data_IF_140309187546
#
_entry.id   IF_140309187546
#
_cell.length_a   1.000
_cell.length_b   1.000
_cell.length_c   1.000
_cell.angle_alpha   90.00
_cell.angle_beta   90.00
_cell.angle_gamma   90.00
#
_symmetry.space_group_name_H-M   'P 1'
#
loop_
_entity.id
_entity.type
_entity.pdbx_description
1 polymer ?
#
# COMPACT_ATOMS: atom_id res chain seq x y z
N UNK A 1 -2.65 -11.77 -21.71
CA UNK A 1 -3.96 -11.34 -22.53
C UNK A 1 -3.93 -9.37 -22.05
N UNK A 2 -3.97 -8.56 -22.32
CA UNK A 2 -3.99 -7.41 -22.05
C UNK A 2 -5.93 -7.65 -22.48
N UNK A 3 -6.64 -7.17 -21.87
CA UNK A 3 -8.06 -6.55 -21.92
C UNK A 3 -7.65 -5.46 -22.28
N UNK A 4 -8.93 -4.97 -23.36
CA UNK A 4 -8.46 -3.70 -23.71
C UNK A 4 -9.61 -2.63 -23.08
N UNK A 5 -8.97 -1.84 -22.64
CA UNK A 5 -9.54 -0.67 -21.60
C UNK A 5 -10.82 -0.16 -22.46
N UNK A 6 -12.21 -0.30 -21.38
CA UNK A 6 -13.33 -0.29 -21.82
C UNK A 6 -13.41 1.42 -20.72
N UNK A 7 -13.00 2.52 -22.09
CA UNK A 7 -12.90 3.98 -21.33
C UNK A 7 -13.98 4.31 -20.88
N UNK A 8 -15.57 3.88 -21.25
CA UNK A 8 -17.12 3.91 -20.38
C UNK A 8 -16.85 3.16 -19.51
N UNK A 9 -16.13 2.55 -19.06
CA UNK A 9 -16.64 2.34 -17.20
C UNK A 9 -15.21 2.54 -16.65
N UNK A 10 -14.36 3.14 -17.49
CA UNK A 10 -13.21 3.49 -16.51
C UNK A 10 -13.18 4.33 -15.36
N UNK A 11 -13.84 5.26 -15.53
CA UNK A 11 -14.31 6.21 -13.78
C UNK A 11 -14.74 5.46 -12.76
N UNK A 12 -16.18 4.32 -12.75
CA UNK A 12 -16.50 2.98 -12.05
C UNK A 12 -15.43 2.54 -11.60
N UNK A 13 -14.70 2.01 -12.79
CA UNK A 13 -13.71 0.95 -12.09
C UNK A 13 -12.71 1.67 -11.43
N UNK A 14 -12.05 2.39 -11.64
CA UNK A 14 -10.99 3.78 -11.04
C UNK A 14 -11.40 3.76 -10.08
N UNK A 15 -12.89 4.26 -9.07
CA UNK A 15 -13.12 4.44 -8.04
C UNK A 15 -13.58 3.11 -7.28
N UNK A 16 -13.99 2.21 -7.75
CA UNK A 16 -14.00 0.75 -7.39
C UNK A 16 -12.52 0.51 -6.69
N UNK A 17 -11.63 0.63 -7.23
CA UNK A 17 -10.30 0.35 -7.23
C UNK A 17 -9.71 1.04 -5.55
N UNK A 18 -10.19 2.74 -5.84
CA UNK A 18 -9.31 3.24 -4.84
C UNK A 18 -10.39 3.11 -3.56
N UNK A 19 -11.50 2.82 -3.96
CA UNK A 19 -11.92 2.25 -2.66
C UNK A 19 -11.71 0.75 -1.68
N UNK A 20 -11.22 0.18 -2.83
CA UNK A 20 -10.52 -1.31 -2.15
C UNK A 20 -8.92 -0.96 -1.78
N UNK A 21 -8.14 0.05 -2.40
CA UNK A 21 -7.07 0.33 -1.67
C UNK A 21 -7.03 1.24 -0.32
N UNK A 22 -8.22 1.70 -0.06
CA UNK A 22 -8.67 2.23 0.85
C UNK A 22 -8.90 1.71 2.23
N UNK A 23 -9.52 0.71 1.70
CA UNK A 23 -10.28 -0.25 2.27
C UNK A 23 -8.87 -1.71 3.36
N UNK A 24 -8.05 -1.47 1.83
CA UNK A 24 -6.73 -2.52 2.37
C UNK A 24 -5.72 -1.49 3.29
N UNK A 25 -5.25 -0.51 3.11
CA UNK A 25 -5.00 0.87 4.19
C UNK A 25 -5.13 0.40 5.70
N UNK A 26 -6.72 0.55 5.52
CA UNK A 26 -7.35 0.50 6.56
C UNK A 26 -7.21 -0.60 7.90
N UNK A 27 -7.25 -1.76 7.05
CA UNK A 27 -7.08 -3.63 7.46
C UNK A 27 -5.47 -3.23 7.83
N UNK A 28 -4.38 -3.10 7.14
CA UNK A 28 -2.96 -2.80 7.39
C UNK A 28 -3.00 -2.17 8.60
N UNK A 29 -3.66 -0.85 8.79
CA UNK A 29 -3.87 0.16 9.54
C UNK A 29 -3.98 -0.50 11.35
N UNK A 30 -5.10 -1.26 11.31
CA UNK A 30 -6.25 -2.20 12.20
C UNK A 30 -4.97 -2.74 12.56
N UNK A 31 -4.13 -3.85 11.58
CA UNK A 31 -3.67 -4.92 12.38
C UNK A 31 -2.18 -4.42 13.25
N UNK A 32 -1.84 -3.27 12.37
CA UNK A 32 -0.34 -2.61 13.53
C UNK A 32 -0.94 -2.35 14.53
N UNK A 33 -2.22 -1.54 14.85
CA UNK A 33 -2.51 -1.06 15.72
C UNK A 33 -3.10 -2.06 17.08
N UNK A 34 -3.08 -3.11 16.34
CA UNK A 34 -4.11 -4.25 16.91
C UNK A 34 -2.74 -5.04 17.37
N UNK A 35 -1.69 -4.93 16.95
CA UNK A 35 0.04 -6.03 17.62
C UNK A 35 -0.88 -7.04 17.45
N UNK A 36 -1.50 -7.38 16.68
CA UNK A 36 -1.76 -8.93 16.41
C UNK A 36 -0.40 -9.71 15.05
N UNK A 37 0.04 -8.99 14.61
CA UNK A 37 1.80 -9.02 14.07
C UNK A 37 1.12 -9.10 12.24
N UNK A 38 1.57 -8.74 11.71
CA UNK A 38 1.70 -8.60 10.31
C UNK A 38 2.97 -9.36 9.24
N UNK A 39 2.81 -8.82 8.31
CA UNK A 39 4.11 -9.57 7.39
C UNK A 39 5.50 -8.73 7.46
N UNK A 40 6.53 -9.59 7.46
CA UNK A 40 7.37 -9.17 7.94
C UNK A 40 8.23 -7.79 7.22
N UNK A 41 7.26 -7.71 6.00
CA UNK A 41 7.62 -6.66 5.30
C UNK A 41 6.98 -4.97 5.61
N UNK A 42 5.43 -5.22 6.17
CA UNK A 42 5.08 -4.56 6.91
C UNK A 42 5.70 -4.32 8.77
N UNK A 43 6.28 -4.99 9.04
CA UNK A 43 6.97 -4.72 10.17
C UNK A 43 8.14 -3.87 10.16
N UNK A 44 8.68 -3.87 9.38
CA UNK A 44 10.03 -3.57 9.02
C UNK A 44 9.56 -1.96 8.18
N UNK A 45 9.02 -1.69 7.42
CA UNK A 45 7.74 -0.45 7.04
C UNK A 45 7.73 0.06 8.39
N UNK A 46 6.92 -0.43 9.18
CA UNK A 46 6.26 0.38 10.22
C UNK A 46 7.33 1.05 11.56
N UNK A 47 8.43 0.06 11.37
CA UNK A 47 9.67 0.02 12.17
C UNK A 47 10.58 1.38 11.99
N UNK A 48 10.37 1.11 10.38
CA UNK A 48 10.98 2.18 9.78
C UNK A 48 10.49 3.61 9.49
N UNK A 49 9.26 3.59 9.11
CA UNK A 49 8.42 4.86 10.02
C UNK A 49 8.58 5.82 11.37
N UNK A 50 8.39 4.62 11.99
CA UNK A 50 8.56 5.35 13.40
C UNK A 50 9.96 5.98 13.56
N UNK A 51 11.09 5.35 13.43
CA UNK A 51 12.19 6.02 12.96
C UNK A 51 12.64 7.14 12.76
N UNK A 52 11.73 7.12 11.39
CA UNK A 52 12.17 8.49 10.60
C UNK A 52 10.69 9.55 10.86
N UNK A 53 9.73 8.91 11.80
CA UNK A 53 8.84 10.17 12.14
C UNK A 53 7.51 10.07 11.33
N UNK A 54 7.08 9.24 10.26
CA UNK A 54 6.92 9.42 9.07
C UNK A 54 5.24 8.47 9.22
N UNK A 55 4.78 8.67 8.82
CA UNK A 55 3.41 7.40 8.59
C UNK A 55 3.69 6.35 7.62
N UNK A 56 3.60 5.07 8.05
CA UNK A 56 3.95 3.83 7.71
C UNK A 56 2.97 3.53 5.95
N UNK A 57 2.13 4.51 5.88
CA UNK A 57 2.01 4.48 4.30
C UNK A 57 2.96 5.17 3.52
N UNK A 58 3.54 6.19 4.01
CA UNK A 58 4.48 7.20 3.16
C UNK A 58 5.72 5.92 2.90
N UNK A 59 6.16 5.64 3.86
CA UNK A 59 7.44 4.57 4.01
C UNK A 59 6.77 3.20 3.57
N UNK A 60 5.48 3.02 2.87
CA UNK A 60 5.43 1.87 2.16
C UNK A 60 6.00 2.25 0.60
N UNK A 61 5.32 3.49 0.25
CA UNK A 61 5.84 4.03 -1.15
C UNK A 61 7.17 4.37 -1.11
N UNK A 62 8.04 4.87 -0.01
CA UNK A 62 9.40 5.08 -0.55
C UNK A 62 9.51 3.95 -0.43
N UNK A 63 9.41 2.44 -0.15
CA UNK A 63 9.78 1.04 -0.26
C UNK A 63 9.46 0.56 -0.97
N UNK A 64 8.69 0.80 -1.72
CA UNK A 64 8.05 0.54 -3.12
C UNK A 64 8.85 1.56 -4.13
N UNK A 65 9.26 2.31 -3.75
CA UNK A 65 10.40 3.28 -4.67
C UNK A 65 11.34 2.80 -4.79
N UNK A 66 11.98 2.23 -3.35
CA UNK A 66 13.41 1.76 -3.54
C UNK A 66 13.50 0.54 -4.12
N UNK A 67 12.22 -0.43 -3.42
CA UNK A 67 12.59 -1.59 -4.16
C UNK A 67 12.87 -1.45 -5.79
N UNK A 68 11.64 -1.08 -6.53
CA UNK A 68 11.57 -0.97 -7.90
C UNK A 68 12.83 -0.53 -8.76
N UNK A 69 13.28 0.85 -7.92
CA UNK A 69 14.59 1.10 -8.23
C UNK A 69 15.96 1.13 -8.05
N UNK A 70 15.95 -0.19 -6.92
CA UNK A 70 17.23 -0.99 -6.88
C UNK A 70 17.12 -2.16 -7.60
N UNK A 71 16.10 -2.56 -8.19
CA UNK A 71 15.95 -3.87 -8.80
C UNK A 71 16.58 -3.62 -10.39
N UNK A 72 17.26 -2.81 -10.44
CA UNK A 72 18.18 -2.48 -11.56
C UNK A 72 19.09 -3.80 -11.73
#
# INVERSE_FOLDING_TARGET
>A
MLKPIRWNTFLRDFIRIQIGFVLFGLAISLMIRGNIGTSAWVVLEAALAERFGITVGTMTVIMGFLVLGSAV
#
